data_IF_964496902197
#
_entry.id   IF_964496902197
#
_cell.length_a   1.000
_cell.length_b   1.000
_cell.length_c   1.000
_cell.angle_alpha   90.00
_cell.angle_beta   90.00
_cell.angle_gamma   90.00
#
_symmetry.space_group_name_H-M   'P 1'
#
loop_
_entity.id
_entity.type
_entity.pdbx_description
1 polymer ?
#
# COMPACT_ATOMS: atom_id res chain seq x y z
N UNK A 1 62.72 -62.57 1.39
CA UNK A 1 62.32 -62.00 -0.27
C UNK A 1 61.31 -61.25 0.22
N UNK A 2 61.27 -60.17 -0.10
CA UNK A 2 60.62 -58.64 -0.33
C UNK A 2 60.26 -58.72 -1.56
N UNK A 3 59.39 -57.89 -1.91
CA UNK A 3 59.00 -57.98 -3.21
C UNK A 3 58.89 -55.98 -2.49
N UNK A 4 59.22 -55.23 -3.69
CA UNK A 4 59.12 -53.64 -3.58
C UNK A 4 57.53 -53.05 -4.27
N UNK A 5 57.46 -52.37 -3.71
CA UNK A 5 56.16 -51.35 -3.87
C UNK A 5 56.78 -50.37 -4.67
N UNK A 6 56.16 -50.19 -5.91
CA UNK A 6 55.96 -49.17 -6.97
C UNK A 6 55.07 -47.99 -6.35
N UNK A 7 55.20 -46.69 -6.36
CA UNK A 7 54.55 -45.61 -6.17
C UNK A 7 54.00 -45.50 -7.48
N UNK A 8 52.28 -45.50 -7.86
CA UNK A 8 51.70 -44.85 -8.29
C UNK A 8 51.15 -43.50 -8.21
N UNK A 9 51.14 -42.41 -8.86
CA UNK A 9 50.64 -41.14 -8.79
C UNK A 9 49.43 -40.74 -9.01
N UNK A 10 48.84 -40.40 -7.59
CA UNK A 10 47.09 -40.25 -8.00
C UNK A 10 46.76 -38.73 -7.81
N UNK A 11 46.96 -37.83 -8.93
CA UNK A 11 46.44 -36.68 -9.28
C UNK A 11 44.81 -36.92 -8.52
N UNK A 12 44.96 -35.70 -7.92
CA UNK A 12 43.36 -35.14 -6.67
C UNK A 12 43.13 -34.30 -8.15
N UNK A 13 42.36 -34.89 -8.55
CA UNK A 13 40.81 -33.50 -9.20
C UNK A 13 40.22 -32.65 -8.21
N UNK A 14 40.84 -31.82 -8.16
CA UNK A 14 39.99 -30.80 -7.22
C UNK A 14 38.78 -30.08 -7.80
N UNK A 15 37.51 -30.93 -7.39
CA UNK A 15 36.14 -30.69 -7.97
C UNK A 15 35.50 -29.20 -6.90
N UNK A 16 35.82 -27.82 -7.88
CA UNK A 16 35.43 -26.67 -6.98
C UNK A 16 33.72 -26.87 -7.23
N UNK A 17 33.07 -27.32 -6.28
CA UNK A 17 31.70 -27.20 -6.31
C UNK A 17 31.37 -25.51 -6.05
N UNK A 18 31.05 -25.00 -6.93
CA UNK A 18 30.24 -23.41 -7.00
C UNK A 18 28.71 -23.82 -6.43
N UNK A 19 28.80 -23.21 -4.77
CA UNK A 19 27.83 -23.72 -4.31
C UNK A 19 26.52 -21.91 -4.74
N UNK A 20 25.37 -22.56 -5.70
CA UNK A 20 24.85 -21.77 -6.09
C UNK A 20 24.10 -21.28 -4.11
N UNK A 21 24.53 -20.10 -4.26
CA UNK A 21 23.78 -19.37 -2.97
C UNK A 21 22.28 -19.11 -3.89
N UNK A 22 21.46 -19.28 -3.47
CA UNK A 22 20.13 -19.13 -3.64
C UNK A 22 19.81 -17.39 -3.39
N UNK A 23 19.50 -16.68 -4.99
CA UNK A 23 19.50 -15.72 -5.05
C UNK A 23 18.33 -14.94 -4.01
N UNK A 24 19.03 -14.24 -2.98
CA UNK A 24 17.75 -13.22 -2.01
C UNK A 24 17.84 -12.44 -3.07
N UNK A 25 15.78 -12.72 -3.42
CA UNK A 25 15.30 -11.95 -3.87
C UNK A 25 15.49 -10.15 -2.91
N UNK A 26 15.87 -9.39 -3.65
CA UNK A 26 15.95 -8.20 -2.97
C UNK A 26 14.91 -7.76 -3.09
N UNK A 27 14.37 -7.17 -1.63
CA UNK A 27 13.10 -6.72 -1.19
C UNK A 27 13.04 -5.61 -1.64
N UNK A 28 12.64 -5.43 -2.99
CA UNK A 28 12.24 -3.75 -3.42
C UNK A 28 12.29 -2.54 -2.68
N UNK A 29 13.09 -1.80 -2.30
CA UNK A 29 12.96 -0.99 -1.56
C UNK A 29 12.17 -0.52 -1.58
N UNK A 30 11.09 -0.08 -0.63
CA UNK A 30 9.21 0.27 -0.59
C UNK A 30 10.48 2.13 -1.20
N UNK A 31 9.65 2.32 -1.89
CA UNK A 31 9.88 3.81 -2.43
C UNK A 31 8.48 4.49 -1.91
N UNK A 32 9.02 5.46 -0.53
CA UNK A 32 8.15 6.27 0.47
C UNK A 32 8.09 7.72 -0.28
N UNK A 33 6.93 7.92 -0.10
CA UNK A 33 6.13 9.13 -0.89
C UNK A 33 6.76 10.54 0.08
N UNK A 34 7.76 11.19 -0.31
CA UNK A 34 8.57 12.33 0.56
C UNK A 34 7.58 13.42 0.34
N UNK A 35 6.97 13.66 -0.90
CA UNK A 35 6.05 14.88 -0.62
C UNK A 35 4.55 15.02 0.31
N UNK A 36 4.92 14.06 1.17
CA UNK A 36 3.75 13.18 2.25
C UNK A 36 4.24 13.17 3.07
N UNK A 37 5.75 13.11 3.14
CA UNK A 37 6.53 12.77 4.52
C UNK A 37 6.00 11.07 4.95
N UNK A 38 5.98 10.30 3.69
CA UNK A 38 5.12 8.80 4.16
C UNK A 38 6.97 8.26 4.93
N UNK A 39 6.54 7.66 5.80
CA UNK A 39 7.02 6.79 6.20
C UNK A 39 6.56 5.16 7.55
N UNK A 40 7.01 4.04 7.81
CA UNK A 40 6.43 3.25 8.33
C UNK A 40 7.21 3.15 9.56
N UNK A 41 5.61 2.92 10.43
CA UNK A 41 6.05 2.92 11.81
C UNK A 41 5.35 1.27 12.29
N UNK A 42 6.18 0.62 13.56
CA UNK A 42 5.63 -0.78 13.98
C UNK A 42 4.63 -0.19 14.78
N UNK A 43 3.20 -0.61 15.25
CA UNK A 43 2.19 -0.10 16.24
C UNK A 43 2.00 -1.80 17.32
N UNK A 44 2.61 -1.34 18.21
CA UNK A 44 1.97 -2.32 19.41
C UNK A 44 0.74 -3.11 19.37
N UNK A 45 0.61 -4.61 19.07
CA UNK A 45 -1.05 -4.51 18.90
C UNK A 45 -0.95 -6.01 20.10
N UNK A 46 -2.51 -6.83 19.63
CA UNK A 46 -2.47 -7.99 20.24
C UNK A 46 -2.19 -7.88 21.61
N UNK A 47 -2.13 -9.24 22.53
CA UNK A 47 -2.23 -9.23 24.08
C UNK A 47 -1.06 -8.88 24.30
N UNK A 48 -0.41 -7.28 25.31
CA UNK A 48 0.77 -7.24 25.72
C UNK A 48 1.47 -6.47 25.16
N UNK A 49 0.60 -6.23 23.57
CA UNK A 49 1.84 -5.25 22.34
C UNK A 49 2.79 -6.34 22.25
N UNK A 50 2.28 -7.63 21.85
CA UNK A 50 3.31 -8.45 21.29
C UNK A 50 3.45 -9.20 19.99
N UNK A 51 2.21 -8.56 19.07
CA UNK A 51 2.05 -8.08 17.22
C UNK A 51 2.49 -6.70 17.18
N UNK A 52 3.34 -6.73 16.22
CA UNK A 52 3.78 -5.55 15.64
C UNK A 52 2.78 -5.11 14.29
N UNK A 53 1.94 -4.32 14.27
CA UNK A 53 1.43 -3.65 13.04
C UNK A 53 2.39 -3.06 12.13
N UNK A 54 3.17 -3.53 11.03
CA UNK A 54 3.52 -2.38 9.70
C UNK A 54 2.42 -1.30 9.50
N UNK A 55 2.50 0.29 9.90
CA UNK A 55 1.72 0.75 9.65
C UNK A 55 2.26 2.15 8.75
N UNK A 56 1.77 2.48 7.53
CA UNK A 56 2.11 3.55 6.81
C UNK A 56 1.49 4.89 7.52
N UNK A 57 2.13 5.99 7.49
CA UNK A 57 2.15 7.11 7.93
C UNK A 57 1.90 8.38 6.96
N UNK A 58 1.21 8.70 7.13
CA UNK A 58 1.59 10.30 6.10
C UNK A 58 1.19 11.29 6.67
N UNK A 59 2.07 12.50 6.48
CA UNK A 59 1.79 13.67 7.41
C UNK A 59 2.29 14.56 6.70
N UNK A 60 1.18 15.71 6.92
CA UNK A 60 1.04 17.53 5.99
C UNK A 60 2.92 17.85 6.71
N UNK A 61 3.57 18.52 5.91
CA UNK A 61 4.22 19.59 6.61
C UNK A 61 3.89 20.59 7.78
N UNK A 62 4.57 20.52 9.07
CA UNK A 62 5.21 21.37 9.77
C UNK A 62 4.78 20.09 11.46
N UNK A 63 5.12 20.82 12.48
CA UNK A 63 4.82 20.24 13.69
C UNK A 63 3.43 19.33 14.17
N UNK A 64 2.50 19.73 13.53
CA UNK A 64 1.19 19.19 13.94
C UNK A 64 0.86 20.45 15.34
N UNK A 65 -0.28 19.56 15.85
CA UNK A 65 -0.54 18.55 16.02
C UNK A 65 -1.96 18.64 14.94
N UNK A 66 -2.09 17.38 14.29
CA UNK A 66 -2.78 17.21 12.85
C UNK A 66 -3.94 16.57 13.43
N UNK A 67 -5.53 16.71 12.68
CA UNK A 67 -6.29 15.88 12.86
C UNK A 67 -5.75 14.44 12.44
N UNK A 68 -6.48 13.29 12.75
CA UNK A 68 -6.03 12.06 12.15
C UNK A 68 -7.17 11.26 11.31
N UNK A 69 -6.63 10.81 10.38
CA UNK A 69 -7.29 9.52 9.72
C UNK A 69 -6.67 8.29 9.92
N UNK A 70 -7.61 6.89 10.28
CA UNK A 70 -6.71 5.79 10.49
C UNK A 70 -7.71 4.68 9.19
N UNK A 71 -6.84 4.35 7.90
CA UNK A 71 -7.89 4.08 6.99
C UNK A 71 -7.57 2.73 6.75
N UNK A 72 -8.64 1.57 6.84
CA UNK A 72 -8.40 0.20 7.47
C UNK A 72 -8.51 -0.70 6.02
N UNK A 73 -7.77 -1.54 5.58
CA UNK A 73 -7.77 -2.31 4.36
C UNK A 73 -8.49 -3.14 4.61
N UNK A 74 -8.72 -3.79 3.24
CA UNK A 74 -9.98 -5.24 2.46
C UNK A 74 -8.88 -6.47 3.15
N UNK A 75 -9.36 -7.31 2.12
CA UNK A 75 -8.45 -8.91 2.29
C UNK A 75 -8.87 -8.85 1.20
N UNK A 76 -7.54 -9.20 0.29
CA UNK A 76 -7.52 -9.68 -0.93
C UNK A 76 -7.89 -11.52 -1.12
N UNK A 77 -8.23 -11.98 -2.18
CA UNK A 77 -7.84 -12.98 -2.40
C UNK A 77 -7.04 -14.06 -1.80
N UNK A 78 -6.44 -14.99 -1.27
CA UNK A 78 -5.48 -16.00 -1.25
C UNK A 78 -4.90 -15.89 0.30
N UNK A 79 -3.68 -15.61 0.51
CA UNK A 79 -2.79 -15.78 1.48
C UNK A 79 -2.42 -14.34 2.48
N UNK A 80 -3.33 -13.58 3.39
CA UNK A 80 -2.98 -12.18 4.07
C UNK A 80 -1.51 -12.45 4.21
N UNK A 81 -0.15 -12.87 4.60
CA UNK A 81 0.50 -12.81 4.73
C UNK A 81 1.21 -12.18 2.98
N UNK A 82 0.52 -12.53 1.95
CA UNK A 82 1.33 -11.91 0.61
C UNK A 82 0.58 -11.24 0.36
N UNK A 83 -0.60 -10.51 0.58
CA UNK A 83 -0.80 -8.99 0.52
C UNK A 83 0.08 -8.16 0.65
N UNK A 84 0.04 -7.25 -0.35
CA UNK A 84 1.05 -6.14 -0.45
C UNK A 84 0.48 -5.20 0.84
N UNK A 85 1.79 -4.15 1.13
CA UNK A 85 1.23 -3.02 2.13
C UNK A 85 0.27 -2.21 1.62
N UNK A 86 -0.26 -2.12 1.67
CA UNK A 86 -2.01 -1.09 1.48
C UNK A 86 -1.43 0.44 1.73
N UNK A 87 -1.42 1.16 1.25
CA UNK A 87 -1.36 2.89 1.48
C UNK A 87 -2.48 3.85 1.12
N UNK A 88 -3.77 2.76 0.30
CA UNK A 88 -4.70 4.01 -0.09
C UNK A 88 -4.60 5.67 -0.11
N UNK A 89 -3.19 5.72 -1.37
CA UNK A 89 -2.68 6.63 -1.70
C UNK A 89 -3.22 7.94 -2.25
N UNK A 90 -4.94 7.69 -3.11
CA UNK A 90 -5.29 8.63 -3.75
C UNK A 90 -6.09 9.31 -2.17
N UNK A 91 -6.41 8.60 -1.52
CA UNK A 91 -7.46 8.83 -0.06
C UNK A 91 -6.77 9.92 0.39
N UNK A 92 -5.34 9.01 0.87
CA UNK A 92 -4.18 9.73 1.79
C UNK A 92 -3.77 10.95 1.33
N UNK A 93 -3.54 11.34 -0.15
CA UNK A 93 -3.43 12.11 -0.93
C UNK A 93 -4.35 13.73 -0.72
N UNK A 94 -6.09 12.87 -0.56
CA UNK A 94 -6.92 13.71 -0.65
C UNK A 94 -7.24 14.47 0.84
N UNK A 95 -6.62 13.98 2.15
CA UNK A 95 -6.45 14.45 3.71
C UNK A 95 -5.35 15.00 4.28
N UNK A 96 -4.14 14.51 3.26
CA UNK A 96 -3.07 15.44 3.72
C UNK A 96 -3.09 16.81 3.02
N UNK A 97 -4.04 17.16 1.94
CA UNK A 97 -4.05 18.08 1.46
C UNK A 97 -4.60 19.20 2.14
N UNK A 98 -5.73 18.38 2.98
CA UNK A 98 -6.86 18.88 4.24
C UNK A 98 -5.90 19.52 5.48
N UNK A 99 -4.77 19.11 5.91
CA UNK A 99 -4.14 18.97 7.39
C UNK A 99 -3.95 17.75 7.67
N UNK A 100 -4.60 16.63 7.31
CA UNK A 100 -4.88 15.45 8.10
C UNK A 100 -3.13 14.52 8.14
N UNK A 101 -2.98 14.03 9.33
CA UNK A 101 -1.98 12.45 9.53
C UNK A 101 -2.61 11.84 8.94
N UNK A 102 -2.77 10.36 8.28
CA UNK A 102 -3.19 9.29 8.00
C UNK A 102 -2.45 8.36 8.39
N UNK A 103 -3.13 7.29 8.64
CA UNK A 103 -2.40 6.07 9.12
C UNK A 103 -3.03 5.28 8.61
N UNK A 104 -2.33 3.85 7.76
CA UNK A 104 -3.01 2.55 7.29
C UNK A 104 -2.16 1.39 7.96
N UNK A 105 -2.99 1.23 8.91
CA UNK A 105 -2.38 -0.22 9.79
C UNK A 105 -2.81 -1.44 9.03
N UNK A 106 -1.63 -2.53 8.74
CA UNK A 106 -1.88 -3.67 7.72
C UNK A 106 -2.23 -4.46 9.24
N UNK A 107 -3.17 -5.10 9.59
CA UNK A 107 -3.95 -6.03 10.74
C UNK A 107 -2.95 -7.18 11.01
N UNK A 108 -3.12 -7.68 11.91
CA UNK A 108 -2.07 -8.77 12.47
C UNK A 108 -2.04 -10.00 11.45
N UNK A 109 -1.31 -10.65 11.12
CA UNK A 109 -0.75 -11.28 10.02
C UNK A 109 -1.24 -10.96 8.40
N UNK A 110 -1.31 -9.74 8.64
CA UNK A 110 -1.10 -9.11 6.41
C UNK A 110 0.22 -8.74 6.27
N UNK A 111 0.69 -8.95 5.22
CA UNK A 111 2.20 -8.10 4.66
C UNK A 111 3.01 -8.31 6.02
N UNK A 112 4.11 -7.44 5.96
CA UNK A 112 5.27 -7.88 6.93
C UNK A 112 4.31 -7.57 8.81
N UNK A 113 3.05 -7.46 8.90
CA UNK A 113 2.95 -7.16 10.44
C UNK A 113 3.18 -8.49 11.23
N UNK A 114 3.44 -8.43 12.34
CA UNK A 114 3.77 -10.00 13.03
C UNK A 114 2.33 -10.26 13.68
N UNK A 115 1.85 -11.46 14.47
CA UNK A 115 0.99 -11.92 15.00
C UNK A 115 0.36 -13.23 13.92
N UNK A 116 -1.22 -12.86 14.04
CA UNK A 116 -1.69 -14.35 13.12
C UNK A 116 -3.24 -13.91 13.04
N UNK A 117 -3.49 -13.90 11.24
CA UNK A 117 -4.47 -13.51 10.76
C UNK A 117 -5.47 -14.80 11.24
N UNK A 118 -6.63 -14.33 11.97
CA UNK A 118 -7.74 -14.87 12.56
C UNK A 118 -8.79 -15.27 11.93
N UNK A 119 -9.13 -16.04 11.37
CA UNK A 119 -10.62 -16.71 10.66
C UNK A 119 -11.45 -17.32 11.75
N UNK A 120 -12.80 -17.07 11.36
CA UNK A 120 -13.60 -17.31 12.41
C UNK A 120 -14.75 -17.97 11.24
N UNK A 121 -14.81 -17.94 10.09
CA UNK A 121 -15.35 -18.40 8.89
C UNK A 121 -16.65 -17.32 8.98
N UNK A 122 -18.10 -18.33 9.22
CA UNK A 122 -18.88 -17.49 8.82
C UNK A 122 -19.69 -16.85 10.07
N UNK A 123 -18.79 -17.06 10.75
CA UNK A 123 -18.97 -16.30 12.10
C UNK A 123 -18.15 -14.30 11.90
N UNK A 124 -19.34 -13.66 10.90
CA UNK A 124 -19.02 -12.44 10.28
C UNK A 124 -18.64 -11.48 11.55
N UNK A 125 -19.76 -11.66 12.75
CA UNK A 125 -19.34 -10.53 14.34
C UNK A 125 -17.80 -11.32 14.48
N UNK A 126 -17.69 -11.94 15.45
CA UNK A 126 -16.47 -12.56 15.49
C UNK A 126 -15.28 -11.82 14.52
N UNK A 127 -15.36 -12.51 13.12
CA UNK A 127 -14.37 -11.39 12.09
C UNK A 127 -13.92 -9.99 12.39
N UNK A 128 -15.20 -9.53 12.43
CA UNK A 128 -15.35 -7.91 12.68
C UNK A 128 -14.60 -7.34 14.09
N UNK A 129 -15.25 -8.27 15.06
CA UNK A 129 -14.74 -7.74 16.48
C UNK A 129 -12.94 -8.15 16.34
N UNK A 130 -12.13 -9.14 15.83
CA UNK A 130 -11.54 -9.55 15.76
C UNK A 130 -9.97 -8.41 15.27
N UNK A 131 -10.58 -8.47 14.09
CA UNK A 131 -9.82 -7.30 13.49
C UNK A 131 -10.04 -5.72 13.91
N UNK A 132 -11.25 -5.05 14.46
CA UNK A 132 -11.54 -4.41 15.17
C UNK A 132 -10.44 -4.27 16.70
N UNK A 133 -9.83 -4.94 17.27
CA UNK A 133 -8.90 -5.32 18.02
C UNK A 133 -7.55 -4.07 17.97
N UNK A 134 -7.09 -4.58 16.55
CA UNK A 134 -5.85 -3.77 15.80
C UNK A 134 -6.16 -2.11 15.57
N UNK A 135 -7.23 -2.37 15.18
CA UNK A 135 -7.53 -0.87 14.94
C UNK A 135 -8.13 0.19 16.36
N UNK A 136 -8.39 -0.42 17.06
CA UNK A 136 -7.97 0.08 18.58
C UNK A 136 -6.68 0.54 19.48
N UNK A 137 -6.09 -0.58 18.70
CA UNK A 137 -4.68 -0.69 18.99
C UNK A 137 -3.82 0.23 18.53
N UNK A 138 -4.10 0.50 16.93
CA UNK A 138 -3.73 1.54 16.40
C UNK A 138 -4.00 3.10 16.87
N UNK A 139 -5.86 3.33 17.42
CA UNK A 139 -5.91 4.87 17.85
C UNK A 139 -5.23 4.43 19.13
N UNK A 140 -5.02 3.84 20.01
CA UNK A 140 -4.21 4.12 21.28
C UNK A 140 -2.47 4.09 21.03
N UNK A 141 -2.07 4.19 19.87
CA UNK A 141 -1.00 4.18 19.48
C UNK A 141 -0.92 5.72 18.79
N UNK A 142 -1.83 5.90 18.33
CA UNK A 142 -2.08 7.43 17.44
C UNK A 142 -2.41 8.58 18.48
N UNK A 143 -2.91 8.11 19.38
CA UNK A 143 -3.32 9.34 20.62
C UNK A 143 -2.37 9.67 21.57
N UNK A 144 -1.05 8.50 21.52
CA UNK A 144 0.28 8.95 22.15
C UNK A 144 1.43 10.18 21.60
N UNK A 145 1.28 10.02 19.87
CA UNK A 145 1.94 10.55 19.17
C UNK A 145 1.65 12.02 19.80
N UNK A 146 2.79 13.28 19.81
CA UNK A 146 2.88 14.83 19.52
C UNK A 146 2.22 15.06 18.80
N UNK A 147 2.38 14.65 17.22
CA UNK A 147 1.62 15.14 15.86
C UNK A 147 0.49 14.91 15.88
N UNK A 148 -0.37 14.07 16.62
CA UNK A 148 -1.86 14.08 16.34
C UNK A 148 -2.98 14.54 17.21
N UNK A 149 -3.48 15.16 16.84
CA UNK A 149 -5.17 16.23 17.61
C UNK A 149 -5.87 15.20 18.00
N UNK A 150 -5.38 14.54 19.34
CA UNK A 150 -6.38 13.15 19.92
C UNK A 150 -7.98 13.86 20.03
N UNK A 151 -8.33 14.81 19.90
CA UNK A 151 -9.96 15.12 19.61
C UNK A 151 -10.73 15.28 17.98
N UNK A 152 -10.04 15.30 17.08
CA UNK A 152 -10.22 15.28 15.91
C UNK A 152 -9.69 13.96 14.90
N UNK A 153 -10.19 12.95 15.29
CA UNK A 153 -10.21 11.56 14.96
C UNK A 153 -11.15 10.81 13.96
N UNK A 154 -11.06 10.55 12.68
CA UNK A 154 -11.77 9.45 12.24
C UNK A 154 -11.24 8.37 11.34
N UNK A 155 -12.09 7.02 11.67
CA UNK A 155 -12.13 5.99 11.18
C UNK A 155 -12.18 5.42 9.89
N UNK A 156 -11.40 4.94 8.75
CA UNK A 156 -12.64 4.73 7.49
C UNK A 156 -11.89 3.24 7.40
N UNK A 157 -12.95 2.57 6.31
CA UNK A 157 -12.10 1.03 6.24
C UNK A 157 -12.88 0.58 4.89
N UNK A 158 -11.90 0.01 3.95
CA UNK A 158 -12.69 -0.58 2.89
C UNK A 158 -13.24 -2.76 2.97
N UNK A 159 -13.72 -2.98 2.26
CA UNK A 159 -14.29 -4.12 2.01
C UNK A 159 -14.20 -4.44 3.93
N UNK A 160 -13.42 -5.67 3.87
CA UNK A 160 -13.22 -6.35 5.52
C UNK A 160 -12.64 -5.19 6.28
N UNK A 161 -12.30 -3.94 6.29
CA UNK A 161 -11.25 -3.25 7.03
C UNK A 161 -13.03 -2.31 7.36
N UNK A 162 -13.42 -1.91 6.25
CA UNK A 162 -15.16 -1.33 6.52
C UNK A 162 -15.39 -1.98 7.84
N UNK A 163 -15.96 -3.09 7.56
CA UNK A 163 -16.53 -4.38 8.36
C UNK A 163 -15.93 -4.61 9.71
N UNK A 164 -14.61 -4.25 9.95
CA UNK A 164 -13.84 -4.17 11.33
C UNK A 164 -13.97 -2.28 11.78
N UNK A 165 -13.92 -1.35 10.80
CA UNK A 165 -14.15 -0.19 11.55
C UNK A 165 -15.86 -0.28 12.44
N UNK A 166 -16.90 -0.80 11.63
CA UNK A 166 -18.37 -0.47 12.04
C UNK A 166 -18.10 -1.28 13.02
N UNK A 167 -17.34 -2.22 13.34
CA UNK A 167 -17.06 -3.37 15.20
C UNK A 167 -16.67 -2.63 15.50
N UNK A 168 -15.50 -1.88 15.36
CA UNK A 168 -14.61 -0.93 16.27
C UNK A 168 -15.52 0.14 16.99
N UNK A 169 -16.69 0.54 16.27
CA UNK A 169 -17.44 1.66 16.43
C UNK A 169 -17.85 1.09 17.83
N UNK A 170 -18.03 0.16 18.00
CA UNK A 170 -18.90 -0.75 19.67
C UNK A 170 -17.95 -0.50 20.88
N UNK A 171 -16.72 -0.19 20.62
CA UNK A 171 -16.09 0.30 21.90
C UNK A 171 -15.99 1.67 22.11
N UNK A 172 -15.74 2.44 23.24
CA UNK A 172 -15.19 3.50 23.20
C UNK A 172 -13.91 4.03 23.33
N UNK A 173 -14.41 5.12 21.77
CA UNK A 173 -13.33 5.64 20.87
C UNK A 173 -13.07 6.56 21.24
N UNK A 174 -12.56 6.95 22.19
CA UNK A 174 -12.30 8.74 22.91
C UNK A 174 -11.50 9.67 21.68
N UNK A 175 -12.25 10.59 21.21
CA UNK A 175 -11.61 12.00 20.33
C UNK A 175 -12.01 11.23 19.05
N UNK A 176 -12.35 10.07 18.90
CA UNK A 176 -13.18 9.37 17.35
C UNK A 176 -14.39 9.87 17.22
N UNK A 177 -14.44 10.74 16.06
CA UNK A 177 -15.57 12.24 15.52
C UNK A 177 -16.56 11.22 14.86
N UNK A 178 -15.90 10.26 14.30
CA UNK A 178 -17.02 9.48 13.74
C UNK A 178 -16.75 8.47 12.39
N UNK A 179 -17.11 7.38 11.93
CA UNK A 179 -16.52 6.27 11.26
C UNK A 179 -17.28 6.12 9.51
N UNK A 180 -16.38 5.74 8.60
CA UNK A 180 -16.35 5.97 7.50
C UNK A 180 -16.18 4.25 6.52
N UNK A 181 -17.54 4.04 6.16
CA UNK A 181 -17.85 2.26 6.27
C UNK A 181 -17.55 2.34 3.91
N UNK A 182 -16.45 2.11 3.45
CA UNK A 182 -17.22 1.96 1.97
C UNK A 182 -16.90 0.28 1.56
N UNK A 183 -17.55 0.22 1.04
CA UNK A 183 -18.30 -1.68 0.37
C UNK A 183 -17.56 -2.53 1.44
N UNK A 184 -18.22 -1.73 2.95
CA UNK A 184 -17.86 -2.81 4.03
C UNK A 184 -18.22 -4.37 4.51
N UNK A 185 -17.54 -5.09 4.18
CA UNK A 185 -17.99 -6.84 4.45
C UNK A 185 -16.90 -7.68 4.15
N UNK A 186 -17.68 -9.10 4.29
CA UNK A 186 -16.31 -10.16 4.51
C UNK A 186 -17.43 -11.25 3.90
N UNK A 187 -16.68 -12.04 2.76
CA UNK A 187 -17.29 -13.22 2.17
C UNK A 187 -17.12 -14.48 2.67
N UNK A 188 -17.98 -14.93 2.53
CA UNK A 188 -17.01 -16.61 2.92
C UNK A 188 -17.82 -17.29 1.44
N UNK A 189 -17.32 -18.16 0.80
CA UNK A 189 -17.67 -18.97 -0.19
C UNK A 189 -17.88 -20.13 0.07
N UNK A 190 -17.84 -20.70 1.38
CA UNK A 190 -18.05 -22.22 1.55
C UNK A 190 -19.45 -22.63 1.74
N UNK A 191 -19.58 -23.63 0.74
CA UNK A 191 -21.12 -24.04 0.34
C UNK A 191 -21.83 -23.96 2.24
N UNK A 192 -21.27 -24.08 3.27
CA UNK A 192 -22.13 -23.77 4.49
C UNK A 192 -22.29 -22.71 5.11
N UNK A 193 -21.74 -21.73 4.35
CA UNK A 193 -22.40 -20.55 4.69
C UNK A 193 -23.28 -19.39 4.38
N UNK A 194 -24.11 -19.56 5.08
CA UNK A 194 -25.19 -18.26 4.44
C UNK A 194 -24.75 -16.83 4.54
N UNK A 195 -22.88 -15.92 4.72
CA UNK A 195 -22.53 -15.41 4.52
C UNK A 195 -23.57 -13.43 4.59
N UNK A 196 -24.60 -13.50 3.52
CA UNK A 196 -25.24 -12.55 3.75
C UNK A 196 -25.77 -12.48 4.59
N UNK A 197 -26.71 -13.32 5.38
CA UNK A 197 -27.62 -12.93 6.31
C UNK A 197 -26.52 -13.12 7.67
N UNK A 198 -25.30 -13.69 7.68
CA UNK A 198 -24.81 -13.61 9.01
C UNK A 198 -23.98 -12.24 8.77
N UNK A 199 -23.54 -11.50 7.75
CA UNK A 199 -23.43 -9.96 7.52
C UNK A 199 -24.48 -9.28 7.96
N UNK A 200 -26.04 -8.97 7.74
CA UNK A 200 -26.53 -8.55 8.10
C UNK A 200 -27.40 -8.57 9.59
N UNK A 201 -26.95 -9.84 10.44
CA UNK A 201 -26.71 -10.22 11.49
C UNK A 201 -25.55 -9.38 12.74
N UNK A 202 -24.42 -9.18 12.12
CA UNK A 202 -22.92 -8.86 13.08
C UNK A 202 -23.48 -7.26 12.44
N UNK A 203 -24.08 -6.57 11.53
CA UNK A 203 -24.16 -4.85 11.51
C UNK A 203 -25.37 -5.03 12.44
N UNK A 204 -26.30 -5.60 12.40
CA UNK A 204 -27.21 -5.31 13.59
C UNK A 204 -26.69 -5.78 15.15
N UNK A 205 -25.61 -6.69 15.24
CA UNK A 205 -24.73 -6.79 16.93
C UNK A 205 -24.19 -5.45 17.01
N UNK A 206 -23.42 -4.85 15.93
CA UNK A 206 -22.84 -3.88 16.46
C UNK A 206 -23.42 -2.77 16.61
N UNK A 207 -24.85 -2.10 15.48
CA UNK A 207 -25.64 -1.26 15.88
C UNK A 207 -26.29 -1.02 17.12
N UNK A 208 -26.28 -2.09 17.39
CA UNK A 208 -27.07 -2.00 19.30
C UNK A 208 -26.30 -1.48 19.97
N UNK A 209 -24.69 -1.17 19.98
CA UNK A 209 -23.97 -0.93 20.83
C UNK A 209 -22.92 0.42 20.10
N UNK A 210 -23.16 0.48 19.05
CA UNK A 210 -22.58 1.46 18.59
C UNK A 210 -22.99 3.17 18.60
N UNK A 211 -22.41 3.72 19.02
CA UNK A 211 -22.77 5.46 19.25
C UNK A 211 -22.90 6.55 18.65
N UNK A 212 -21.05 6.34 17.65
CA UNK A 212 -20.70 7.40 16.78
C UNK A 212 -21.71 7.59 15.35
N UNK A 213 -21.55 8.34 14.65
CA UNK A 213 -22.16 8.64 13.49
C UNK A 213 -21.13 8.21 12.40
N UNK A 214 -22.37 7.32 11.40
CA UNK A 214 -21.64 6.53 10.42
C UNK A 214 -21.61 7.01 9.15
N UNK A 215 -20.86 6.73 7.54
CA UNK A 215 -21.16 7.55 6.70
C UNK A 215 -20.46 5.96 5.78
N UNK A 216 -21.79 5.28 4.79
CA UNK A 216 -21.69 4.05 4.12
C UNK A 216 -21.48 4.61 3.31
N UNK A 217 -21.02 3.82 1.96
CA UNK A 217 -20.74 4.06 0.67
C UNK A 217 -20.68 2.58 0.10
N UNK A 218 -21.82 2.53 -0.98
CA UNK A 218 -21.62 0.91 -2.19
C UNK A 218 -22.33 1.67 -2.63
N UNK A 219 -21.61 0.70 -4.30
CA UNK A 219 -21.81 1.06 -6.00
C UNK A 219 -22.58 0.19 -6.14
N UNK A 220 -23.25 0.68 -7.38
CA UNK A 220 -24.38 -0.26 -7.91
C UNK A 220 -23.92 -1.34 -8.34
N UNK A 221 -22.83 -1.28 -8.81
CA UNK A 221 -22.37 -2.73 -9.76
C UNK A 221 -21.03 -3.40 -8.90
N UNK A 222 -20.84 -3.39 -7.37
CA UNK A 222 -20.31 -3.98 -6.45
C UNK A 222 -20.45 -5.61 -6.52
N UNK A 223 -19.60 -5.89 -6.87
CA UNK A 223 -19.66 -7.23 -7.44
C UNK A 223 -19.48 -8.39 -6.01
N UNK A 224 -19.11 -7.65 -4.89
CA UNK A 224 -19.18 -8.55 -3.75
C UNK A 224 -20.46 -8.14 -2.67
N UNK A 225 -20.59 -6.77 -2.47
CA UNK A 225 -21.66 -6.18 -1.66
C UNK A 225 -23.12 -5.16 -2.48
N UNK A 226 -23.74 -5.80 -3.19
CA UNK A 226 -24.34 -5.00 -4.21
C UNK A 226 -25.53 -4.21 -3.35
N UNK A 227 -25.96 -3.52 -4.44
CA UNK A 227 -27.14 -2.35 -3.38
C UNK A 227 -27.88 -3.03 -2.85
N UNK A 228 -28.52 -4.28 -2.58
CA UNK A 228 -29.88 -5.05 -2.25
C UNK A 228 -29.25 -5.05 -1.02
N UNK A 229 -28.15 -5.61 -0.61
CA UNK A 229 -26.78 -6.44 0.48
C UNK A 229 -26.81 -5.17 1.39
N UNK A 230 -26.15 -4.15 0.98
CA UNK A 230 -26.03 -3.01 1.47
C UNK A 230 -26.87 -2.06 1.99
N UNK A 231 -28.15 -2.11 1.28
CA UNK A 231 -29.47 -1.44 2.06
C UNK A 231 -29.75 -2.11 3.38
N UNK A 232 -29.87 -3.62 3.44
CA UNK A 232 -30.26 -5.04 4.32
C UNK A 232 -29.22 -4.24 5.48
N UNK A 233 -28.00 -4.58 4.93
CA UNK A 233 -27.22 -4.69 6.30
C UNK A 233 -26.86 -2.91 7.07
N UNK A 234 -27.36 -1.77 6.59
CA UNK A 234 -27.52 -0.22 6.81
C UNK A 234 -28.61 -0.71 7.74
N UNK A 235 -30.13 -1.18 7.07
CA UNK A 235 -31.63 -0.83 7.93
C UNK A 235 -31.24 -1.99 8.71
N UNK A 236 -30.14 -3.02 8.81
CA UNK A 236 -29.97 -3.91 10.22
C UNK A 236 -29.19 -2.79 11.20
N UNK A 237 -28.45 -2.34 11.08
CA UNK A 237 -27.41 -1.37 12.32
C UNK A 237 -28.43 -0.35 12.74
N UNK A 238 -28.97 0.64 11.77
CA UNK A 238 -29.93 1.17 11.99
C UNK A 238 -31.16 1.31 12.96
N UNK A 239 -32.16 -0.18 12.55
CA UNK A 239 -32.78 -0.74 13.03
C UNK A 239 -32.54 -1.12 14.67
N UNK A 240 -30.99 -1.82 14.99
CA UNK A 240 -30.52 -1.58 16.34
C UNK A 240 -30.29 -0.29 17.02
N UNK A 241 -30.23 0.47 16.36
CA UNK A 241 -29.90 1.84 17.26
C UNK A 241 -28.66 2.57 16.56
N UNK A 242 -28.07 1.80 16.03
CA UNK A 242 -26.91 2.38 14.86
C UNK A 242 -27.81 4.02 14.97
N UNK A 243 -26.58 4.69 13.97
CA UNK A 243 -26.28 5.90 13.37
C UNK A 243 -25.72 6.06 12.01
N UNK A 244 -26.38 5.62 11.22
CA UNK A 244 -25.53 6.10 9.91
C UNK A 244 -26.48 6.74 8.92
N UNK A 245 -25.52 6.97 7.80
CA UNK A 245 -26.27 7.78 6.35
C UNK A 245 -25.64 6.60 5.45
N UNK A 246 -26.53 6.06 4.87
CA UNK A 246 -26.22 4.92 3.36
C UNK A 246 -25.97 6.27 2.01
N UNK A 247 -25.06 6.22 1.00
CA UNK A 247 -25.08 6.74 0.18
C UNK A 247 -24.54 5.52 -0.90
N UNK A 248 -25.70 5.47 -1.79
CA UNK A 248 -25.77 4.52 -2.70
C UNK A 248 -25.27 5.17 -3.64
N UNK A 249 -24.10 4.83 -5.00
CA UNK A 249 -23.58 5.78 -6.11
C UNK A 249 -23.51 4.96 -7.39
N UNK A 250 -23.46 5.66 -8.63
CA UNK A 250 -23.96 4.80 -9.52
C UNK A 250 -22.78 3.88 -9.72
N UNK A 251 -23.30 3.11 -10.89
CA UNK A 251 -21.65 2.23 -11.43
C UNK A 251 -20.77 2.73 -11.60
N UNK A 252 -19.75 2.22 -11.25
CA UNK A 252 -18.31 2.52 -11.32
C UNK A 252 -17.52 1.87 -12.02
N UNK A 253 -16.66 2.02 -12.90
CA UNK A 253 -16.10 1.20 -14.12
C UNK A 253 -16.43 -0.31 -14.05
N UNK A 254 -16.21 -1.47 -14.18
CA UNK A 254 -15.95 -2.47 -13.78
C UNK A 254 -16.88 -3.31 -12.61
N UNK A 255 -16.29 -2.54 -11.60
CA UNK A 255 -16.76 -3.15 -10.59
C UNK A 255 -16.36 -1.71 -9.39
N UNK A 256 -17.68 -1.28 -8.93
CA UNK A 256 -17.33 -0.19 -7.95
C UNK A 256 -16.90 -0.93 -6.01
N UNK A 257 -16.34 -2.21 -6.94
CA UNK A 257 -15.39 -2.81 -5.28
C UNK A 257 -14.16 -2.14 -5.17
N UNK A 258 -13.80 -1.83 -5.95
CA UNK A 258 -12.18 -1.56 -6.47
C UNK A 258 -12.76 0.26 -5.97
N UNK A 259 -13.79 1.05 -6.26
CA UNK A 259 -14.00 2.38 -6.52
C UNK A 259 -12.73 3.49 -5.03
N UNK A 260 -12.29 3.00 -4.35
CA UNK A 260 -11.54 3.60 -3.27
C UNK A 260 -10.24 3.15 -3.68
N UNK A 261 -9.35 2.68 -4.41
CA UNK A 261 -8.10 2.22 -4.57
C UNK A 261 -7.69 3.04 -6.17
N UNK A 262 -8.80 3.85 -6.53
CA UNK A 262 -9.08 4.07 -8.27
C UNK A 262 -8.24 5.39 -8.08
N UNK A 263 -7.96 6.28 -8.35
CA UNK A 263 -7.56 7.62 -8.86
C UNK A 263 -8.86 8.65 -9.19
N UNK A 264 -10.02 7.91 -9.92
CA UNK A 264 -10.92 8.42 -10.28
C UNK A 264 -12.19 8.40 -9.13
N UNK A 265 -11.62 7.17 -8.22
CA UNK A 265 -12.81 6.85 -7.30
C UNK A 265 -13.10 8.37 -6.40
N UNK A 266 -11.94 9.33 -6.21
CA UNK A 266 -11.52 10.69 -5.72
C UNK A 266 -13.45 11.31 -5.92
N UNK A 267 -13.81 11.27 -7.02
CA UNK A 267 -14.94 12.27 -7.66
C UNK A 267 -16.14 11.53 -7.45
N UNK A 268 -16.02 10.57 -6.94
CA UNK A 268 -17.00 9.66 -6.50
C UNK A 268 -17.14 9.61 -4.98
N UNK A 269 -16.40 9.84 -4.20
CA UNK A 269 -16.49 9.64 -2.47
C UNK A 269 -15.95 10.90 -2.09
N UNK A 270 -15.70 11.78 -2.62
CA UNK A 270 -15.09 13.09 -2.13
C UNK A 270 -16.03 13.99 -1.41
N UNK A 271 -17.49 14.12 -2.14
CA UNK A 271 -18.36 15.50 -1.89
C UNK A 271 -19.23 14.51 -0.77
N UNK A 272 -19.49 13.65 -0.55
CA UNK A 272 -20.24 13.06 0.67
C UNK A 272 -19.31 12.89 1.95
N UNK A 273 -17.90 12.49 1.70
CA UNK A 273 -17.07 12.18 2.94
C UNK A 273 -16.80 13.65 3.41
N UNK A 274 -16.55 14.55 2.77
CA UNK A 274 -16.57 15.86 3.14
C UNK A 274 -17.81 16.65 3.95
N UNK A 275 -18.80 15.95 3.53
CA UNK A 275 -20.53 16.32 4.24
C UNK A 275 -20.40 16.40 4.82
N UNK A 276 -19.96 14.96 5.25
CA UNK A 276 -20.26 13.88 7.15
C UNK A 276 -19.13 14.17 7.78
N UNK A 277 -17.76 14.42 7.09
CA UNK A 277 -16.65 15.10 7.93
C UNK A 277 -17.08 16.85 8.88
N UNK A 278 -17.77 17.86 7.95
CA UNK A 278 -18.18 18.90 8.23
C UNK A 278 -19.19 18.74 9.55
N UNK A 279 -20.34 17.67 9.18
CA UNK A 279 -21.21 17.18 10.28
C UNK A 279 -20.86 16.53 11.42
N UNK A 280 -19.53 16.05 11.60
CA UNK A 280 -18.89 15.64 12.78
C UNK A 280 -17.73 16.52 13.50
N UNK A 281 -18.19 17.75 12.54
CA UNK A 281 -16.71 18.51 12.93
C UNK A 281 -15.40 18.74 12.67
N UNK A 282 -15.18 18.00 11.47
CA UNK A 282 -13.67 17.40 11.18
C UNK A 282 -13.54 18.97 10.00
N UNK A 283 -12.46 19.23 9.78
CA UNK A 283 -11.62 19.97 9.07
C UNK A 283 -12.22 19.34 7.43
N UNK A 284 -12.21 20.34 6.78
CA UNK A 284 -12.54 19.89 5.11
C UNK A 284 -11.63 20.61 3.86
N UNK A 285 -11.06 21.39 4.59
CA UNK A 285 -10.88 22.80 3.67
C UNK A 285 -9.25 22.46 3.02
N UNK A 286 -8.66 22.55 1.98
CA UNK A 286 -7.54 22.10 1.60
C UNK A 286 -6.53 23.53 2.22
N UNK A 287 -5.67 22.98 2.62
CA UNK A 287 -4.44 23.78 3.62
C UNK A 287 -3.26 23.56 2.97
N UNK A 288 -2.90 22.40 2.28
CA UNK A 288 -1.68 22.05 2.31
C UNK A 288 -1.72 21.48 0.49
N UNK A 289 -0.54 22.30 -0.24
CA UNK A 289 -0.31 21.68 -1.80
C UNK A 289 0.27 20.12 -1.88
N UNK A 290 0.12 18.96 -2.24
CA UNK A 290 0.63 18.18 -2.45
C UNK A 290 0.70 17.74 -3.92
N UNK A 291 1.55 18.33 -4.76
CA UNK A 291 2.13 18.03 -6.17
C UNK A 291 1.72 16.93 -6.78
N UNK A 292 1.47 16.82 -7.82
CA UNK A 292 0.68 15.44 -8.12
C UNK A 292 1.96 14.61 -8.47
N UNK A 293 2.45 13.45 -8.20
CA UNK A 293 3.89 12.47 -8.77
C UNK A 293 3.98 12.75 -10.04
N UNK A 294 5.33 12.71 -10.54
CA UNK A 294 5.46 12.90 -11.67
C UNK A 294 4.98 11.87 -12.73
N UNK A 295 4.18 12.39 -13.79
CA UNK A 295 3.61 11.99 -14.86
C UNK A 295 4.96 11.73 -15.98
N UNK A 296 5.12 10.58 -16.00
CA UNK A 296 5.94 10.79 -17.63
C UNK A 296 5.26 12.24 -18.60
N UNK A 297 6.49 12.65 -19.33
CA UNK A 297 5.47 13.44 -20.43
C UNK A 297 4.95 12.50 -21.87
N UNK A 298 3.85 13.02 -22.21
CA UNK A 298 3.16 12.34 -23.33
C UNK A 298 4.36 12.91 -24.79
N UNK A 299 4.50 12.06 -25.62
CA UNK A 299 5.26 12.13 -26.74
C UNK A 299 4.21 11.83 -27.83
N UNK A 300 4.73 12.30 -29.31
CA UNK A 300 4.31 12.15 -30.64
C UNK A 300 5.05 10.96 -31.66
N UNK A 301 5.71 10.32 -30.53
CA UNK A 301 6.26 9.17 -31.19
C UNK A 301 4.90 8.05 -32.17
N UNK A 302 4.05 8.22 -31.47
CA UNK A 302 2.69 7.01 -32.41
C UNK A 302 1.55 7.54 -31.44
N UNK A 303 0.73 7.02 -31.81
CA UNK A 303 -0.63 7.10 -31.72
C UNK A 303 -0.90 6.04 -30.66
N UNK A 304 -1.15 5.77 -29.23
CA UNK A 304 -1.73 4.96 -28.44
C UNK A 304 -2.05 3.36 -28.93
N UNK A 305 -3.14 3.98 -29.66
CA UNK A 305 -3.69 2.62 -30.44
C UNK A 305 -2.82 1.79 -31.80
N UNK A 306 -1.57 2.56 -32.23
CA UNK A 306 -1.04 1.90 -32.79
C UNK A 306 -0.01 0.90 -32.79
N UNK A 307 -0.75 -0.15 -32.39
CA UNK A 307 -0.03 -1.53 -31.81
C UNK A 307 1.53 -1.45 -32.66
N UNK A 308 1.39 -1.51 -33.71
CA UNK A 308 2.88 -1.92 -34.82
C UNK A 308 4.08 -0.66 -34.09
N UNK A 309 3.56 0.38 -34.16
CA UNK A 309 4.58 1.04 -33.38
C UNK A 309 5.32 0.54 -32.03
N UNK A 310 4.60 0.05 -30.99
CA UNK A 310 5.32 -0.56 -30.09
C UNK A 310 6.69 -1.38 -30.36
N UNK A 311 7.44 -0.93 -29.65
CA UNK A 311 8.82 -1.65 -30.21
C UNK A 311 9.18 -2.86 -29.20
N UNK A 312 10.05 -3.75 -30.10
CA UNK A 312 10.71 -4.99 -29.18
C UNK A 312 9.31 -6.31 -29.33
N UNK A 313 8.35 -5.62 -29.29
CA UNK A 313 6.95 -6.73 -29.37
C UNK A 313 7.22 -7.78 -30.30
N UNK A 314 7.22 -8.94 -29.98
CA UNK A 314 6.58 -10.34 -30.69
C UNK A 314 4.96 -9.96 -31.27
N UNK A 315 4.92 -11.07 -31.64
CA UNK A 315 3.51 -11.02 -32.20
C UNK A 315 2.76 -11.35 -31.01
N UNK A 316 2.49 -12.01 -29.95
CA UNK A 316 2.25 -12.21 -28.65
C UNK A 316 2.40 -10.93 -28.14
N UNK A 317 3.72 -10.14 -27.92
CA UNK A 317 3.39 -8.98 -27.38
C UNK A 317 2.63 -7.93 -27.78
N UNK A 318 2.12 -8.02 -29.07
CA UNK A 318 1.11 -7.16 -29.56
C UNK A 318 -0.27 -7.56 -28.95
N UNK A 319 -0.64 -8.93 -29.03
CA UNK A 319 -1.59 -9.24 -28.58
C UNK A 319 -1.99 -8.45 -27.18
N UNK A 320 -0.71 -9.17 -26.84
CA UNK A 320 -1.00 -8.39 -24.79
C UNK A 320 -1.29 -7.05 -25.06
N UNK A 321 -0.70 -6.24 -25.83
CA UNK A 321 -0.63 -4.46 -26.02
C UNK A 321 -2.30 -4.17 -26.59
N UNK A 322 -2.85 -4.99 -27.87
CA UNK A 322 -4.29 -5.65 -27.69
C UNK A 322 -5.08 -5.28 -26.52
N UNK A 323 -4.77 -6.22 -25.31
CA UNK A 323 -5.66 -6.52 -24.44
C UNK A 323 -5.23 -5.17 -23.22
N UNK A 324 -4.42 -5.02 -23.36
CA UNK A 324 -3.94 -3.99 -22.30
C UNK A 324 -4.86 -2.35 -22.80
N UNK A 325 -4.97 -1.95 -24.24
CA UNK A 325 -5.96 -0.99 -24.51
C UNK A 325 -7.16 -1.50 -24.18
N UNK A 326 -8.00 -2.43 -23.52
CA UNK A 326 -9.14 -2.48 -23.42
C UNK A 326 -8.88 -2.55 -21.48
N UNK A 327 -7.85 -2.13 -21.29
CA UNK A 327 -7.65 -2.17 -19.76
C UNK A 327 -8.24 -0.62 -19.22
N UNK A 328 -8.36 -0.48 -17.54
CA UNK A 328 -9.24 0.66 -16.88
C UNK A 328 -7.73 1.39 -16.99
N UNK A 329 -8.02 2.81 -16.75
CA UNK A 329 -7.50 3.70 -16.30
C UNK A 329 -7.53 3.86 -14.80
N UNK A 330 -6.12 4.29 -14.02
CA UNK A 330 -5.28 4.12 -14.13
C UNK A 330 -4.17 2.74 -15.00
N UNK A 331 -3.69 2.73 -16.05
CA UNK A 331 -2.23 1.72 -16.69
C UNK A 331 -1.70 2.04 -17.52
N UNK A 332 -0.42 1.51 -17.21
CA UNK A 332 0.99 1.47 -17.87
C UNK A 332 1.16 0.36 -18.34
N UNK A 333 1.64 0.69 -20.07
CA UNK A 333 2.70 -0.41 -20.45
C UNK A 333 4.25 -0.77 -20.72
N UNK A 334 4.95 -1.77 -19.95
CA UNK A 334 6.29 -1.47 -20.11
C UNK A 334 7.05 -2.19 -20.95
N UNK A 335 8.07 -2.00 -22.06
CA UNK A 335 8.39 -3.13 -22.70
C UNK A 335 10.26 -2.82 -22.66
N UNK A 336 10.78 -3.71 -22.94
CA UNK A 336 12.31 -3.96 -23.51
C UNK A 336 13.08 -4.12 -24.36
N UNK A 337 14.20 -4.23 -24.47
CA UNK A 337 14.85 -4.40 -25.99
C UNK A 337 15.34 -5.92 -25.60
N UNK A 338 14.94 -6.69 -24.94
CA UNK A 338 15.29 -8.03 -24.54
C UNK A 338 13.52 -8.95 -25.55
N UNK A 339 12.54 -7.86 -26.26
CA UNK A 339 11.38 -8.15 -25.51
C UNK A 339 10.46 -8.99 -24.78
N UNK A 340 11.16 -8.28 -23.37
CA UNK A 340 10.07 -8.51 -22.69
C UNK A 340 9.32 -7.11 -22.43
N UNK A 341 7.98 -7.81 -21.60
CA UNK A 341 7.25 -6.64 -21.77
C UNK A 341 6.28 -6.96 -20.32
N UNK A 342 4.94 -6.24 -20.05
CA UNK A 342 4.15 -6.15 -19.10
C UNK A 342 3.24 -5.17 -19.06
N UNK A 343 2.21 -5.32 -18.08
CA UNK A 343 1.30 -4.02 -17.85
C UNK A 343 0.57 -4.22 -17.16
N UNK A 344 0.29 -3.03 -15.97
CA UNK A 344 -0.50 -2.68 -15.06
C UNK A 344 -1.71 -1.95 -14.88
N UNK A 345 -2.57 -2.12 -14.26
CA UNK A 345 -4.28 -1.48 -14.57
C UNK A 345 -4.06 -1.52 -12.88
N UNK A 346 -4.94 -0.19 -12.85
CA UNK A 346 -5.73 0.56 -11.64
C UNK A 346 -4.79 0.38 -10.38
N UNK A 347 -5.63 0.35 -9.33
CA UNK A 347 -4.83 0.82 -7.82
C UNK A 347 -3.49 1.93 -7.71
N UNK A 348 -2.78 1.82 -7.04
CA UNK A 348 -1.75 2.78 -6.90
C UNK A 348 -0.63 2.11 -7.59
N UNK A 349 0.23 3.60 -8.33
CA UNK A 349 1.05 3.53 -9.30
C UNK A 349 1.54 2.25 -10.39
N UNK A 350 0.52 2.36 -11.48
CA UNK A 350 0.91 1.50 -12.76
C UNK A 350 1.97 1.78 -12.96
N UNK A 351 2.48 2.67 -13.10
CA UNK A 351 4.03 2.91 -13.74
C UNK A 351 4.88 2.08 -13.26
N UNK A 352 4.93 2.12 -11.73
CA UNK A 352 5.93 1.41 -10.77
C UNK A 352 6.19 -0.39 -10.86
N UNK A 353 4.74 -0.16 -10.69
CA UNK A 353 4.29 -1.96 -11.19
C UNK A 353 4.97 -2.20 -12.28
N UNK A 354 4.43 -1.94 -13.50
CA UNK A 354 4.64 -2.11 -15.07
C UNK A 354 6.04 -2.45 -14.85
N UNK A 355 6.34 -1.46 -14.72
CA UNK A 355 8.03 -1.40 -14.61
C UNK A 355 8.39 -2.62 -14.30
N UNK A 356 8.65 -2.65 -12.67
CA UNK A 356 9.21 -3.41 -11.81
C UNK A 356 8.77 -5.18 -12.35
N UNK A 357 7.71 -5.19 -12.80
CA UNK A 357 7.40 -6.39 -13.15
C UNK A 357 8.29 -6.99 -14.25
N UNK A 358 8.04 -5.61 -15.60
CA UNK A 358 9.33 -6.11 -16.57
C UNK A 358 9.96 -6.85 -16.78
N UNK A 359 11.04 -5.73 -15.77
CA UNK A 359 12.50 -5.82 -15.31
C UNK A 359 12.83 -6.79 -14.21
N UNK A 360 11.82 -7.44 -13.69
CA UNK A 360 11.86 -9.02 -13.05
C UNK A 360 11.93 -10.00 -14.25
N UNK A 361 11.45 -10.12 -15.60
CA UNK A 361 11.85 -10.92 -16.46
C UNK A 361 12.78 -10.54 -17.78
N UNK A 362 12.96 -9.45 -17.62
CA UNK A 362 14.19 -8.82 -18.73
C UNK A 362 15.20 -8.82 -18.50
N UNK A 363 16.62 -9.24 -19.23
CA UNK A 363 17.82 -9.37 -19.03
C UNK A 363 18.63 -7.83 -19.24
N UNK A 364 17.49 -6.96 -20.09
CA UNK A 364 18.24 -5.43 -20.34
C UNK A 364 17.18 -4.37 -19.63
N UNK A 365 16.60 -3.27 -19.23
CA UNK A 365 16.56 -2.43 -18.85
C UNK A 365 14.94 -2.13 -19.18
N UNK A 366 13.48 -1.92 -18.45
CA UNK A 366 12.43 -1.74 -18.56
C UNK A 366 12.22 -0.09 -18.68
N UNK A 367 11.45 0.10 -19.71
CA UNK A 367 11.02 1.56 -20.04
C UNK A 367 9.46 1.52 -20.16
N UNK A 368 8.54 2.40 -20.07
CA UNK A 368 7.64 3.14 -20.17
C UNK A 368 7.20 2.91 -21.94
N UNK A 369 6.02 2.44 -22.39
CA UNK A 369 5.52 2.92 -24.01
C UNK A 369 4.89 3.66 -23.43
N UNK A 370 3.50 3.27 -22.67
CA UNK A 370 2.74 3.78 -22.69
C UNK A 370 2.01 4.11 -21.38
N UNK A 371 0.92 5.40 -20.76
CA UNK A 371 0.44 5.75 -19.55
C UNK A 371 -0.83 5.78 -19.82
N UNK A 372 -1.89 5.50 -19.87
CA UNK A 372 -3.32 5.65 -19.19
C UNK A 372 -3.43 5.83 -21.14
N UNK A 373 -4.18 6.72 -22.03
CA UNK A 373 -4.36 6.80 -23.53
C UNK A 373 -3.05 7.56 -23.81
N UNK A 374 -2.08 7.60 -23.50
CA UNK A 374 -0.99 8.37 -24.46
C UNK A 374 0.77 7.61 -24.27
N UNK A 375 1.43 7.90 -25.70
CA UNK A 375 2.65 7.10 -25.35
C UNK A 375 3.10 8.59 -24.86
N UNK A 376 4.14 7.80 -24.41
CA UNK A 376 5.30 8.12 -23.33
C UNK A 376 6.77 7.79 -24.10
N UNK A 377 6.97 6.96 -24.72
CA UNK A 377 7.82 6.20 -25.25
C UNK A 377 9.06 7.77 -26.37
N UNK A 378 10.08 7.56 -25.94
CA UNK A 378 10.90 9.03 -26.72
C UNK A 378 11.62 8.27 -27.81
N UNK A 379 11.72 7.34 -28.30
CA UNK A 379 12.28 6.72 -29.05
C UNK A 379 13.56 5.87 -28.66
N UNK A 380 14.71 4.99 -29.55
CA UNK A 380 15.59 4.74 -29.24
C UNK A 380 16.17 5.08 -27.96
N UNK A 381 17.22 4.48 -26.93
CA UNK A 381 17.65 4.84 -25.76
C UNK A 381 18.96 6.33 -26.09
N UNK A 382 18.84 7.56 -25.84
CA UNK A 382 19.56 8.67 -26.22
C UNK A 382 20.62 8.46 -24.95
N UNK A 383 21.77 9.26 -26.12
CA UNK A 383 23.47 8.91 -25.87
C UNK A 383 23.34 9.32 -24.15
N UNK A 384 22.41 10.00 -23.50
CA UNK A 384 22.68 10.67 -22.53
C UNK A 384 22.38 9.25 -21.59
N UNK A 385 21.17 8.72 -22.00
CA UNK A 385 21.48 7.56 -20.68
C UNK A 385 22.27 6.13 -21.10
N UNK A 386 22.85 6.09 -22.25
CA UNK A 386 23.57 5.32 -22.11
C UNK A 386 25.35 5.37 -21.57
N UNK A 387 25.29 7.08 -21.12
CA UNK A 387 26.56 8.33 -20.71
C UNK A 387 26.10 7.80 -18.95
N UNK A 388 24.77 7.56 -18.86
CA UNK A 388 24.79 7.92 -17.08
C UNK A 388 24.76 6.00 -16.60
N UNK A 389 24.36 5.23 -17.64
CA UNK A 389 24.96 3.74 -17.20
C UNK A 389 25.90 3.36 -17.29
N UNK A 390 27.01 3.93 -18.36
CA UNK A 390 28.61 4.05 -18.16
C UNK A 390 29.02 4.62 -17.29
N UNK A 391 28.34 5.60 -16.87
CA UNK A 391 28.81 6.52 -15.63
C UNK A 391 28.66 5.65 -14.35
N UNK A 392 27.74 5.16 -13.67
CA UNK A 392 27.61 4.25 -12.80
C UNK A 392 28.81 3.06 -12.68
N UNK A 393 29.29 2.57 -13.53
CA UNK A 393 30.20 1.36 -13.69
C UNK A 393 31.24 1.67 -13.22
N UNK A 394 31.60 3.05 -13.54
CA UNK A 394 33.08 3.60 -13.05
C UNK A 394 33.57 3.03 -11.99
N UNK A 395 34.84 2.62 -11.36
CA UNK A 395 35.09 2.17 -10.05
C UNK A 395 35.59 3.48 -9.46
N UNK A 396 34.80 3.50 -7.87
CA UNK A 396 35.32 4.49 -6.84
C UNK A 396 37.14 5.07 -7.34
N UNK A 397 37.58 6.15 -7.17
CA UNK A 397 38.60 6.90 -6.73
C UNK A 397 39.20 6.27 -6.07
N UNK A 398 40.21 5.39 -5.59
CA UNK A 398 40.96 5.15 -4.46
C UNK A 398 41.08 6.67 -4.07
N UNK A 399 41.07 6.26 -2.29
CA UNK A 399 41.42 7.69 -1.72
C UNK A 399 43.17 7.80 -1.74
N UNK A 400 43.70 9.19 -2.00
CA UNK A 400 44.96 9.54 -2.10
C UNK A 400 45.36 9.26 -0.42
N UNK A 401 46.41 8.67 -0.55
CA UNK A 401 47.17 8.75 0.95
C UNK A 401 48.35 9.32 0.93
N UNK A 402 47.76 10.69 1.58
CA UNK A 402 48.39 12.04 2.66
C UNK A 402 49.29 11.56 2.91
N UNK A 403 50.65 11.46 2.74
CA UNK A 403 52.38 11.21 3.40
C UNK A 403 52.57 13.08 3.90
N UNK A 404 52.24 13.33 4.66
CA UNK A 404 53.22 13.71 5.79
C UNK A 404 51.92 14.94 6.47
N UNK A 405 52.07 14.49 7.93
CA UNK A 405 51.93 15.63 8.81
C UNK A 405 52.42 14.95 10.68
N UNK A 406 53.44 15.78 10.69
CA UNK A 406 54.38 15.51 11.94
C UNK A 406 53.82 15.89 12.94
N UNK A 407 54.48 15.35 14.31
CA UNK A 407 53.68 15.13 15.67
C UNK A 407 54.07 16.51 16.31
N UNK A 408 54.12 17.13 17.26
CA UNK A 408 53.98 17.89 18.05
C UNK A 408 54.01 17.86 18.97
N UNK A 409 55.14 16.76 20.13
CA UNK A 409 55.48 16.55 20.99
C UNK A 409 55.33 18.13 22.34
N UNK A 410 53.83 18.10 23.24
CA UNK A 410 53.98 18.92 24.07
C UNK A 410 53.94 18.03 25.86
N UNK A 411 54.83 18.19 26.30
CA UNK A 411 55.58 18.19 27.50
C UNK A 411 53.85 18.03 28.33
N UNK A 412 53.96 16.85 29.63
CA UNK A 412 53.36 16.99 30.67
C UNK A 412 53.70 17.91 31.55
N UNK A 413 52.86 18.43 31.90
CA UNK A 413 53.04 19.51 33.58
C UNK A 413 51.77 19.19 34.41
N UNK A 414 52.44 18.56 35.13
CA UNK A 414 51.55 17.78 36.98
C UNK A 414 51.20 19.39 37.58
N UNK A 415 50.42 19.49 37.97
CA UNK A 415 50.05 20.20 39.77
C UNK A 415 49.21 19.76 40.20
N UNK A 416 49.38 19.36 41.92
CA UNK A 416 48.90 18.83 42.54
C UNK A 416 47.54 19.70 43.69
N UNK A 417 46.81 19.11 43.76
CA UNK A 417 46.27 19.65 45.32
C UNK A 417 45.62 20.77 45.98
N UNK A 418 44.67 20.60 45.86
CA UNK A 418 43.95 20.80 47.41
C UNK A 418 42.27 22.13 47.60
N UNK A 419 41.94 21.53 47.72
CA UNK A 419 40.64 21.50 48.94
C UNK A 419 40.08 21.27 48.65
#
# INVERSE_FOLDING_TARGET
MHPRLTLRNVFAAALAALAMLPGIAQQQELQLDHRMNEHIVQVPAGPKGRAMLETTVFQPNGPGPFPLIIINHGKDPGRPNLQPRDRFYYMATAFVKRGYAVMVPMRQGFANSTGRYRDFGCDMKANGYTQAEDIVATLDYARQQPWVDRNHIVIAGQSYGGLATIAAGTQDLPGVRGLINFAGGLRDDSDRCAWRSALVTAFSDYGSKARLPTLWMYGENDSLFGPELAARMHAAFEGAGGRGKLVEFPAFKRDSHGMLASRDGEKVWLNDTMAFLRQVGMPTEVVHDVPAPPSPPRTDYAKVDDVEAVPFLSENGRRAYQEYLTKMTPRAFAVSPSGAWTWAEEGEDPDGRALATCTAKSTEPCRLYSVDDYVVWTGDLDAAEKAAVTASVSPEPKPAVDATASVPTTSIGSNKATN
#
